data_IF_749462538106
#
_entry.id   IF_749462538106
#
_cell.length_a   1.000
_cell.length_b   1.000
_cell.length_c   1.000
_cell.angle_alpha   90.00
_cell.angle_beta   90.00
_cell.angle_gamma   90.00
#
_symmetry.space_group_name_H-M   'P 1'
#
loop_
_entity.id
_entity.type
_entity.pdbx_description
1 polymer ?
#
# COMPACT_ATOMS: atom_id res chain seq x y z
N UNK A 1 18.56 -4.78 20.12
CA UNK A 1 18.90 -3.56 19.69
C UNK A 1 18.75 -2.40 19.93
N UNK A 2 19.64 -1.63 19.92
CA UNK A 2 19.26 -0.26 20.27
C UNK A 2 18.23 1.00 19.37
N UNK A 3 16.99 1.13 20.31
CA UNK A 3 16.21 2.30 19.09
C UNK A 3 16.77 2.63 18.84
N UNK A 4 16.33 3.64 17.87
CA UNK A 4 16.79 5.17 17.55
C UNK A 4 16.02 6.03 18.61
N UNK A 5 16.51 7.16 18.75
CA UNK A 5 15.95 8.41 20.12
C UNK A 5 14.70 9.12 19.21
N UNK A 6 14.58 9.62 17.88
CA UNK A 6 13.91 10.33 17.44
C UNK A 6 12.92 9.92 16.35
N UNK A 7 11.52 9.47 16.17
CA UNK A 7 10.87 9.28 14.91
C UNK A 7 11.06 10.07 14.22
N UNK A 8 10.63 11.37 14.53
CA UNK A 8 11.09 12.64 13.44
C UNK A 8 12.15 12.23 12.31
N UNK A 9 12.99 11.58 12.53
CA UNK A 9 14.30 11.34 12.34
C UNK A 9 13.82 10.16 10.84
N UNK A 10 12.80 9.62 11.05
CA UNK A 10 12.22 8.56 10.18
C UNK A 10 11.36 9.54 9.42
N UNK A 11 10.91 10.64 9.48
CA UNK A 11 9.71 11.07 8.51
C UNK A 11 10.06 11.07 7.44
N UNK A 12 11.02 10.92 6.20
CA UNK A 12 11.19 10.34 5.02
C UNK A 12 10.98 9.29 4.77
N UNK A 13 11.60 8.21 5.72
CA UNK A 13 10.97 6.75 5.17
C UNK A 13 9.57 6.38 5.42
N UNK A 14 8.39 7.23 6.66
CA UNK A 14 7.34 7.26 6.91
C UNK A 14 6.55 7.52 5.33
N UNK A 15 6.42 8.30 4.74
CA UNK A 15 6.38 9.32 3.72
C UNK A 15 6.62 8.27 2.90
N UNK A 16 8.07 7.79 2.47
CA UNK A 16 8.17 7.01 1.76
C UNK A 16 7.19 5.47 1.36
N UNK A 17 7.00 4.63 2.56
CA UNK A 17 6.44 3.64 2.88
C UNK A 17 4.39 3.88 2.18
N UNK A 18 4.12 5.27 2.96
CA UNK A 18 2.79 5.57 2.50
C UNK A 18 2.79 5.69 1.17
N UNK A 19 3.84 6.60 0.26
CA UNK A 19 3.67 6.13 -1.06
C UNK A 19 3.85 4.61 -1.88
N UNK A 20 4.91 4.33 -1.60
CA UNK A 20 4.99 2.87 -1.79
C UNK A 20 5.05 1.26 -1.77
N UNK A 21 4.93 1.28 -0.62
CA UNK A 21 4.49 0.52 0.33
C UNK A 21 5.95 -0.50 0.54
N UNK A 22 7.03 0.16 0.19
CA UNK A 22 8.62 -0.66 0.04
C UNK A 22 9.71 0.51 0.16
N UNK A 23 11.03 0.19 0.04
CA UNK A 23 11.91 0.51 0.22
C UNK A 23 12.77 -0.19 0.07
N UNK A 24 13.52 0.13 -1.36
CA UNK A 24 14.96 -1.19 -2.04
C UNK A 24 16.21 -0.06 -0.71
N UNK A 25 17.55 -1.12 -0.89
CA UNK A 25 18.29 -0.73 -0.57
C UNK A 25 19.40 0.53 -1.00
N UNK A 26 19.00 0.69 -1.78
CA UNK A 26 19.33 1.92 -2.52
C UNK A 26 18.75 3.07 -2.17
N UNK A 27 17.32 3.13 -1.98
CA UNK A 27 16.14 3.78 -1.45
C UNK A 27 16.64 4.38 0.08
N UNK A 28 16.85 3.53 0.74
CA UNK A 28 17.35 3.38 2.03
C UNK A 28 18.33 3.79 2.43
N UNK A 29 19.17 3.70 1.57
CA UNK A 29 20.79 4.31 1.88
C UNK A 29 20.59 5.78 1.86
N UNK A 30 19.89 6.26 0.73
CA UNK A 30 19.80 7.66 0.15
C UNK A 30 18.56 8.39 1.40
N UNK A 31 17.69 7.92 1.88
CA UNK A 31 16.70 7.98 3.28
C UNK A 31 17.74 8.56 4.18
N UNK A 32 18.98 7.89 4.19
CA UNK A 32 19.38 7.41 5.45
C UNK A 32 19.06 6.74 7.16
N UNK A 33 17.93 5.91 6.24
CA UNK A 33 16.73 5.15 6.99
C UNK A 33 16.85 3.90 7.49
N UNK A 34 18.31 3.08 7.08
CA UNK A 34 18.86 1.74 7.99
C UNK A 34 18.57 1.69 9.36
N UNK A 35 18.51 2.51 10.35
CA UNK A 35 18.34 2.18 11.61
C UNK A 35 17.36 1.73 11.51
N UNK A 36 16.30 2.96 11.07
CA UNK A 36 14.41 2.81 11.17
C UNK A 36 14.13 1.64 10.30
N UNK A 37 14.15 1.37 9.35
CA UNK A 37 14.09 -0.23 8.80
C UNK A 37 14.47 -1.43 9.46
N UNK A 38 15.55 -1.61 9.98
CA UNK A 38 15.47 -2.67 10.64
C UNK A 38 14.84 -2.58 12.26
N UNK A 39 14.03 -1.49 13.15
CA UNK A 39 13.55 -1.43 13.88
C UNK A 39 11.81 -1.58 13.41
N UNK A 40 11.56 -1.39 12.07
CA UNK A 40 10.59 -2.04 11.69
C UNK A 40 10.47 -3.52 11.25
N UNK A 41 11.58 -3.76 10.38
CA UNK A 41 11.45 -5.26 9.86
C UNK A 41 11.56 -6.39 11.93
N UNK A 42 11.80 -5.39 12.71
CA UNK A 42 12.00 -6.66 13.71
C UNK A 42 10.83 -6.21 14.62
N UNK A 43 10.10 -5.27 14.20
CA UNK A 43 8.51 -5.16 14.93
C UNK A 43 7.52 -5.72 13.92
N UNK A 44 8.14 -6.83 13.16
CA UNK A 44 7.02 -7.61 11.95
C UNK A 44 6.51 -6.20 11.08
N UNK A 45 6.90 -5.33 11.10
CA UNK A 45 5.69 -4.42 10.00
C UNK A 45 6.46 -4.26 8.40
N UNK A 46 7.64 -5.02 8.80
CA UNK A 46 8.22 -4.54 6.95
C UNK A 46 8.96 -6.51 7.35
N UNK A 47 8.92 -6.56 5.94
CA UNK A 47 9.74 -7.86 5.61
C UNK A 47 10.88 -7.41 4.60
N UNK A 48 12.05 -8.40 5.41
CA UNK A 48 12.97 -8.13 4.12
C UNK A 48 13.37 -8.73 3.25
N UNK A 49 13.44 -8.36 1.65
CA UNK A 49 13.29 -9.36 0.43
C UNK A 49 15.25 -9.44 0.11
N UNK A 50 15.58 -10.80 0.40
CA UNK A 50 17.20 -10.99 0.15
C UNK A 50 17.91 -12.10 -1.22
N UNK A 51 18.69 -11.11 -1.60
CA UNK A 51 19.75 -11.52 -2.41
C UNK A 51 20.04 -13.10 -2.71
N UNK A 52 20.30 -13.72 -3.54
CA UNK A 52 20.53 -14.95 -3.50
C UNK A 52 21.76 -15.30 -2.82
N UNK A 53 22.53 -14.60 -2.11
CA UNK A 53 23.97 -14.65 -0.75
C UNK A 53 23.72 -14.44 0.32
N UNK A 54 21.76 -14.43 0.88
CA UNK A 54 20.94 -13.51 2.11
C UNK A 54 21.76 -12.48 2.18
N UNK A 55 21.26 -11.29 1.64
CA UNK A 55 21.80 -10.22 1.94
C UNK A 55 20.27 -9.78 1.35
N UNK A 56 19.76 -8.75 2.49
CA UNK A 56 18.70 -7.95 2.51
C UNK A 56 19.05 -6.78 1.16
N UNK A 57 18.29 -7.08 0.37
CA UNK A 57 18.02 -5.94 -0.97
C UNK A 57 16.74 -4.63 -1.12
N UNK A 58 16.09 -5.47 -0.54
CA UNK A 58 14.27 -4.65 -0.17
C UNK A 58 13.68 -5.02 0.81
N UNK A 59 13.05 -4.11 1.09
CA UNK A 59 11.78 -4.40 2.64
C UNK A 59 10.45 -3.68 2.28
N UNK A 60 9.79 -4.81 2.06
CA UNK A 60 8.36 -4.26 1.72
C UNK A 60 7.00 -4.32 3.10
N UNK A 61 6.08 -3.60 3.28
CA UNK A 61 5.03 -3.61 4.22
C UNK A 61 4.48 -5.42 4.31
N UNK A 62 4.75 -5.43 5.69
CA UNK A 62 4.02 -6.86 5.43
C UNK A 62 2.81 -7.02 5.49
N UNK A 63 2.20 -8.00 5.13
CA UNK A 63 0.41 -7.96 5.17
C UNK A 63 -0.70 -7.42 5.61
N UNK A 64 -0.55 -7.28 7.69
CA UNK A 64 -0.89 -6.83 8.26
C UNK A 64 -0.75 -5.34 8.53
N UNK A 65 0.15 -4.19 7.65
CA UNK A 65 0.52 -3.22 7.57
C UNK A 65 0.53 -2.76 6.13
N UNK A 66 -0.07 -3.39 4.87
CA UNK A 66 -0.17 -2.92 3.66
C UNK A 66 -1.20 -1.65 3.67
N UNK A 67 -2.50 -2.11 4.44
CA UNK A 67 -3.28 -0.81 4.86
C UNK A 67 -2.83 0.60 4.79
N UNK A 68 -1.78 0.49 5.28
CA UNK A 68 -1.46 2.08 6.04
C UNK A 68 -0.86 2.66 4.41
N UNK A 69 -0.66 2.35 3.38
CA UNK A 69 -0.46 2.57 1.62
C UNK A 69 -2.48 3.89 1.44
N UNK A 70 -3.07 3.34 2.45
CA UNK A 70 -4.73 4.89 2.50
C UNK A 70 -4.43 5.56 3.35
N UNK A 71 -3.56 5.55 4.55
CA UNK A 71 -3.42 6.16 5.70
C UNK A 71 -2.70 7.81 5.29
N UNK A 72 -2.55 8.80 5.76
CA UNK A 72 -1.49 10.11 5.93
C UNK A 72 -0.53 9.29 6.13
N UNK A 73 0.22 10.47 5.96
CA UNK A 73 1.90 9.80 6.55
C UNK A 73 2.23 10.07 8.25
N UNK A 74 1.36 11.13 9.33
CA UNK A 74 1.32 10.79 10.70
C UNK A 74 0.52 9.53 10.72
N UNK A 75 -0.58 8.91 10.25
CA UNK A 75 -1.40 8.01 10.60
C UNK A 75 -0.06 6.28 10.68
N UNK A 76 0.70 6.60 9.27
CA UNK A 76 1.66 5.54 8.94
C UNK A 76 2.70 5.53 10.05
N UNK A 77 3.39 6.62 10.80
CA UNK A 77 4.05 7.00 11.31
C UNK A 77 4.21 6.37 12.72
N UNK A 78 2.96 7.01 12.31
CA UNK A 78 1.86 6.77 14.42
C UNK A 78 1.95 4.77 14.56
N UNK A 79 1.21 4.38 13.71
CA UNK A 79 1.24 2.63 13.29
C UNK A 79 2.30 2.17 13.33
N UNK A 80 3.59 2.84 12.56
CA UNK A 80 4.88 1.98 12.79
C UNK A 80 5.11 2.19 14.04
N UNK A 81 5.31 3.63 14.49
CA UNK A 81 5.82 3.26 16.19
C UNK A 81 4.86 2.92 17.41
N UNK A 82 3.77 2.27 17.33
CA UNK A 82 3.07 1.77 17.95
C UNK A 82 3.02 -0.23 17.23
N UNK A 83 3.57 -0.51 16.18
CA UNK A 83 4.32 -2.01 16.56
C UNK A 83 5.79 -2.14 17.12
N UNK A 84 6.24 -1.64 17.32
CA UNK A 84 7.80 -1.60 18.18
C UNK A 84 7.31 -1.99 19.04
N UNK A 85 8.15 -3.43 19.76
CA UNK A 85 7.28 -4.24 21.21
C UNK A 85 7.95 -3.65 22.13
N UNK A 86 9.18 -2.67 22.27
CA UNK A 86 9.62 -1.61 23.30
C UNK A 86 8.24 -0.70 23.55
N UNK A 87 8.25 0.28 22.70
CA UNK A 87 7.21 1.53 23.15
C UNK A 87 5.90 0.83 23.23
N UNK A 88 5.44 -0.01 22.76
CA UNK A 88 3.98 -0.78 22.59
C UNK A 88 3.57 -1.15 24.13
N UNK A 89 4.67 -1.72 24.63
CA UNK A 89 4.64 -2.30 25.71
C UNK A 89 4.70 -0.91 27.15
N UNK A 90 5.69 -0.46 26.71
CA UNK A 90 5.29 1.46 27.20
C UNK A 90 4.18 1.68 27.29
N UNK A 91 3.24 1.57 26.25
CA UNK A 91 2.02 2.61 26.07
C UNK A 91 1.04 1.19 27.21
N UNK A 92 1.23 0.05 26.72
CA UNK A 92 0.12 -0.94 27.19
C UNK A 92 0.33 -0.59 29.31
N UNK A 93 1.56 -0.06 29.79
CA UNK A 93 1.85 -0.29 31.06
C UNK A 93 1.28 1.17 31.21
N UNK A 94 1.24 2.10 30.67
CA UNK A 94 0.45 3.63 31.14
C UNK A 94 -0.97 3.26 31.01
N UNK A 95 -1.22 2.52 30.02
CA UNK A 95 -3.09 2.06 29.77
C UNK A 95 -3.43 1.39 31.32
N UNK A 96 -2.43 0.62 31.63
CA UNK A 96 -3.06 -0.98 32.69
C UNK A 96 -2.72 0.43 34.07
N UNK A 97 -2.17 1.24 34.31
CA UNK A 97 -1.60 1.92 35.49
C UNK A 97 -3.00 2.83 35.72
N UNK A 98 -3.03 3.50 34.82
CA UNK A 98 -4.46 4.44 34.49
C UNK A 98 -5.86 3.60 34.60
N UNK A 99 -5.84 2.66 34.25
CA UNK A 99 -7.08 2.11 34.38
C UNK A 99 -7.42 1.07 35.81
N UNK A 100 -6.21 1.04 36.08
CA UNK A 100 -6.33 0.64 37.78
C UNK A 100 -6.53 1.87 38.77
N UNK A 101 -5.86 2.99 38.62
CA UNK A 101 -5.94 4.08 38.86
C UNK A 101 -7.67 4.30 39.16
N UNK A 102 -8.10 4.79 37.79
CA UNK A 102 -9.74 4.95 37.88
C UNK A 102 -10.78 3.84 38.35
N UNK A 103 -10.59 2.46 38.02
CA UNK A 103 -10.95 1.72 39.11
C UNK A 103 -11.39 1.67 40.72
N UNK A 104 -9.74 1.94 41.30
CA UNK A 104 -9.90 2.43 42.32
C UNK A 104 -10.67 4.11 43.08
N UNK A 105 -10.74 4.89 42.38
CA UNK A 105 -11.61 6.21 41.97
C UNK A 105 -13.03 5.13 41.49
N UNK A 106 -13.26 4.49 41.69
CA UNK A 106 -14.73 4.41 41.19
C UNK A 106 -15.30 5.23 40.04
N UNK A 107 -14.67 5.12 39.04
CA UNK A 107 -15.05 5.71 37.60
C UNK A 107 -15.97 4.47 36.32
N UNK A 108 -17.09 3.81 37.11
CA UNK A 108 -17.00 2.65 36.49
C UNK A 108 -17.96 3.29 34.82
N UNK A 109 -18.23 4.35 35.16
CA UNK A 109 -19.16 4.79 33.41
C UNK A 109 -18.17 4.90 32.93
N UNK A 110 -16.74 5.48 33.13
CA UNK A 110 -16.19 6.11 32.27
C UNK A 110 -15.52 4.55 31.50
N UNK A 111 -14.86 3.81 32.69
CA UNK A 111 -14.23 2.62 32.27
C UNK A 111 -15.06 1.45 31.06
N UNK A 112 -16.52 1.36 31.23
CA UNK A 112 -17.30 0.91 30.85
C UNK A 112 -17.06 1.29 29.30
N UNK A 113 -17.11 3.09 29.22
CA UNK A 113 -17.10 3.78 27.94
C UNK A 113 -15.74 3.07 27.27
N UNK A 114 -14.32 3.56 28.05
CA UNK A 114 -13.09 3.21 27.41
C UNK A 114 -13.35 1.70 26.75
N UNK A 115 -13.21 0.20 27.43
CA UNK A 115 -12.93 -1.20 27.48
C UNK A 115 -14.37 -1.26 26.12
N UNK A 116 -15.66 -0.31 26.35
CA UNK A 116 -16.24 -0.93 24.64
C UNK A 116 -16.20 0.46 23.61
N UNK A 117 -15.35 1.27 23.69
CA UNK A 117 -14.91 2.34 22.77
C UNK A 117 -13.70 1.66 22.52
N UNK A 118 -12.94 2.69 23.06
CA UNK A 118 -11.34 3.09 22.39
C UNK A 118 -10.48 1.90 22.17
N UNK A 119 -10.63 1.14 23.51
CA UNK A 119 -9.92 -0.06 24.15
C UNK A 119 -10.08 -1.37 23.66
N UNK A 120 -11.35 -1.67 22.90
CA UNK A 120 -12.24 -2.39 22.61
C UNK A 120 -10.83 -3.27 21.74
N UNK A 121 -9.93 -3.01 20.77
CA UNK A 121 -9.53 -3.41 19.76
C UNK A 121 -7.93 -4.02 20.65
N UNK A 122 -8.03 -4.08 21.91
CA UNK A 122 -6.97 -3.81 22.68
C UNK A 122 -7.44 -4.65 24.37
N UNK A 123 -8.29 -5.02 24.01
CA UNK A 123 -8.66 -5.83 25.38
C UNK A 123 -8.26 -6.73 25.86
N UNK A 124 -8.07 -7.72 24.49
CA UNK A 124 -7.52 -8.93 24.66
C UNK A 124 -5.59 -9.15 25.14
N UNK A 125 -5.07 -8.03 24.59
CA UNK A 125 -3.77 -7.71 24.58
C UNK A 125 -3.58 -7.17 26.19
N UNK A 126 -4.74 -6.04 26.98
CA UNK A 126 -4.31 -5.96 27.92
C UNK A 126 -5.46 -6.95 29.35
N UNK A 127 -5.89 -7.64 28.56
CA UNK A 127 -6.29 -8.74 30.03
C UNK A 127 -5.18 -9.85 30.17
N UNK A 128 -4.27 -10.15 28.91
CA UNK A 128 -2.90 -10.88 28.96
C UNK A 128 -1.66 -10.00 29.69
N UNK A 129 -1.99 -8.84 29.80
CA UNK A 129 -0.54 -8.26 30.48
C UNK A 129 -1.11 -8.08 32.10
N UNK A 130 -2.37 -8.00 32.20
CA UNK A 130 -3.16 -7.86 33.92
C UNK A 130 -2.77 -9.18 34.15
N UNK A 131 -3.09 -10.19 33.37
CA UNK A 131 -3.30 -11.18 34.03
C UNK A 131 -2.00 -11.78 35.31
N UNK A 132 -1.36 -11.85 34.90
CA UNK A 132 0.57 -11.84 35.92
C UNK A 132 0.43 -11.51 36.69
N UNK A 133 -0.32 -9.78 36.99
CA UNK A 133 0.00 -8.65 37.59
C UNK A 133 -0.96 -9.06 38.44
N UNK A 134 -1.86 -9.45 38.34
CA UNK A 134 -2.98 -9.73 39.71
C UNK A 134 -2.72 -11.04 40.24
N UNK A 135 -2.13 -12.31 39.78
CA UNK A 135 -1.82 -13.59 40.12
C UNK A 135 -3.04 -13.72 40.97
N UNK A 136 -3.94 -13.54 40.48
CA UNK A 136 -5.59 -14.23 41.34
C UNK A 136 -6.19 -13.54 42.21
N UNK A 137 -5.40 -12.52 42.26
CA UNK A 137 -6.42 -10.94 43.24
C UNK A 137 -6.50 -10.09 42.28
N UNK A 138 -8.09 -9.17 42.19
CA UNK A 138 -7.63 -7.75 41.20
C UNK A 138 -7.21 -6.59 41.78
N UNK A 139 -6.08 -5.79 41.20
CA UNK A 139 -5.27 -4.75 41.32
C UNK A 139 -5.91 -3.94 41.88
N UNK A 140 -6.69 -3.46 41.80
CA UNK A 140 -8.13 -2.63 42.39
C UNK A 140 -8.65 -2.90 44.19
N UNK A 141 -8.33 -4.27 44.84
CA UNK A 141 -8.53 -4.41 45.50
C UNK A 141 -7.37 -4.45 46.47
N UNK A 142 -5.89 -4.19 46.07
CA UNK A 142 -4.54 -4.54 46.60
C UNK A 142 -4.76 -3.27 47.90
N UNK A 143 -4.34 -3.21 48.68
CA UNK A 143 -3.01 -1.81 49.58
C UNK A 143 -2.82 -1.40 48.23
N UNK A 144 -2.63 0.06 48.66
CA UNK A 144 -1.71 0.83 48.15
C UNK A 144 -0.35 0.56 47.58
N UNK A 145 0.66 0.27 48.88
CA UNK A 145 2.09 -0.35 48.75
C UNK A 145 2.10 -1.53 48.45
N UNK A 146 1.03 -2.46 48.53
CA UNK A 146 1.12 -3.81 47.51
C UNK A 146 1.21 -3.00 46.16
N UNK A 147 -0.14 -2.64 45.21
CA UNK A 147 0.15 -2.22 44.59
C UNK A 147 1.50 -1.69 43.68
N UNK A 148 1.44 -0.57 44.65
CA UNK A 148 3.02 0.01 43.97
C UNK A 148 4.32 -0.70 43.72
N UNK A 149 4.02 -1.95 44.33
CA UNK A 149 5.33 -2.56 44.41
C UNK A 149 4.68 -3.54 43.05
N UNK A 150 3.66 -3.86 42.93
CA UNK A 150 3.50 -4.70 41.21
C UNK A 150 3.75 -3.71 40.43
N UNK A 151 3.34 -2.47 40.59
CA UNK A 151 3.34 -1.69 39.49
C UNK A 151 4.71 -1.10 39.24
N UNK A 152 5.53 -1.45 40.19
CA UNK A 152 7.03 -0.87 40.23
C UNK A 152 8.26 -1.79 39.29
N UNK A 153 7.72 -3.18 39.09
CA UNK A 153 7.93 -4.15 38.01
C UNK A 153 7.58 -4.12 36.84
N UNK A 154 6.72 -2.82 36.51
CA UNK A 154 6.15 -2.68 34.88
C UNK A 154 7.60 -2.30 34.04
N UNK A 155 7.53 -2.80 32.71
CA UNK A 155 8.38 -2.53 32.12
C UNK A 155 9.42 -1.42 31.91
N UNK A 156 8.89 -0.14 32.13
CA UNK A 156 8.75 1.27 31.59
C UNK A 156 9.97 2.38 32.46
N UNK A 157 10.24 1.71 33.37
CA UNK A 157 11.21 2.94 34.20
C UNK A 157 12.89 3.18 33.83
N UNK A 158 13.24 2.04 33.06
CA UNK A 158 14.98 2.17 32.05
C UNK A 158 15.17 2.83 30.83
N UNK A 159 14.01 3.31 30.33
CA UNK A 159 14.22 3.91 29.04
C UNK A 159 12.94 5.68 28.52
N UNK A 160 13.83 6.37 28.62
CA UNK A 160 12.58 7.83 28.10
C UNK A 160 12.47 7.61 27.07
N UNK A 161 10.47 7.92 26.97
CA UNK A 161 10.09 7.55 25.17
C UNK A 161 9.78 9.21 25.25
N UNK A 162 10.11 10.28 26.07
CA UNK A 162 9.48 11.87 25.65
C UNK A 162 9.80 11.77 24.00
N UNK A 163 10.58 11.79 23.24
CA UNK A 163 10.21 12.13 21.86
C UNK A 163 9.54 11.18 21.28
N UNK A 164 9.17 10.43 21.49
CA UNK A 164 8.30 8.97 20.64
C UNK A 164 6.83 9.48 21.17
N UNK A 165 6.59 9.95 22.27
CA UNK A 165 5.62 10.64 23.14
C UNK A 165 4.72 12.01 22.13
N UNK A 166 5.71 12.68 22.09
CA UNK A 166 5.68 13.70 21.54
C UNK A 166 5.48 13.78 19.95
N UNK A 167 5.81 12.57 19.27
CA UNK A 167 5.52 12.39 17.93
C UNK A 167 3.93 11.61 17.70
N UNK A 168 4.28 10.36 18.61
CA UNK A 168 3.02 9.21 18.03
C UNK A 168 1.43 9.62 19.11
N UNK A 169 1.69 10.16 19.77
CA UNK A 169 0.60 10.72 21.24
C UNK A 169 0.29 12.05 21.06
N UNK A 170 1.36 13.01 20.17
CA UNK A 170 1.16 14.10 20.23
C UNK A 170 1.46 15.30 21.59
N UNK A 171 1.86 14.31 22.36
CA UNK A 171 2.15 15.09 23.89
C UNK A 171 2.92 14.55 24.36
N UNK A 172 3.70 14.93 24.90
CA UNK A 172 5.17 14.16 26.42
C UNK A 172 5.11 14.45 27.48
N UNK A 173 4.98 13.75 28.19
CA UNK A 173 4.57 14.18 29.91
C UNK A 173 4.99 12.40 30.90
N UNK A 174 5.19 12.91 31.82
CA UNK A 174 4.88 11.89 32.63
C UNK A 174 4.19 10.66 32.28
N UNK A 175 4.52 9.44 32.64
CA UNK A 175 3.28 8.16 32.26
C UNK A 175 1.86 8.37 32.23
N UNK A 176 1.56 9.24 33.52
CA UNK A 176 0.14 9.33 34.68
C UNK A 176 -0.19 10.44 33.86
N UNK A 177 0.37 11.09 33.08
CA UNK A 177 -0.27 11.99 32.39
C UNK A 177 -0.46 11.81 31.26
N UNK A 178 0.19 10.97 30.66
CA UNK A 178 -0.09 10.13 29.43
C UNK A 178 -1.16 9.31 28.97
N UNK A 179 -2.27 8.81 30.21
CA UNK A 179 -3.41 7.88 30.27
C UNK A 179 -4.26 8.40 28.85
N UNK A 180 -4.80 9.83 28.84
CA UNK A 180 -5.76 10.40 28.24
C UNK A 180 -5.60 10.44 26.44
N UNK A 181 -4.44 10.51 26.92
CA UNK A 181 -3.42 10.35 25.32
C UNK A 181 -2.98 9.15 24.25
N UNK A 182 -2.19 8.42 25.15
CA UNK A 182 -2.73 6.72 24.70
C UNK A 182 -3.61 6.28 24.60
N UNK A 183 -5.38 6.58 25.26
CA UNK A 183 -6.37 5.80 25.39
C UNK A 183 -7.10 6.15 23.87
N UNK A 184 -6.84 7.29 23.63
CA UNK A 184 -7.49 8.27 22.52
C UNK A 184 -6.58 7.80 21.34
N UNK A 185 -5.02 7.50 21.51
CA UNK A 185 -4.43 7.81 19.93
C UNK A 185 -4.00 6.19 19.70
N UNK A 186 -3.56 5.63 21.17
CA UNK A 186 -2.92 4.11 20.72
C UNK A 186 -4.22 3.20 20.67
N UNK A 187 -5.36 3.22 21.19
CA UNK A 187 -6.41 1.94 21.05
C UNK A 187 -6.84 1.73 19.80
N UNK A 188 -7.34 3.16 19.30
CA UNK A 188 -7.74 3.34 18.41
C UNK A 188 -7.24 2.88 17.03
N UNK A 189 -5.80 3.29 16.66
CA UNK A 189 -4.66 2.54 15.91
C UNK A 189 -4.34 1.05 15.87
N UNK A 190 -4.85 0.34 17.20
CA UNK A 190 -4.62 -1.03 16.81
C UNK A 190 -5.83 -1.84 16.39
N UNK A 191 -6.91 -1.29 15.75
CA UNK A 191 -8.07 -1.82 15.38
C UNK A 191 -7.52 -2.58 14.28
N UNK A 192 -7.83 -4.16 14.20
CA UNK A 192 -7.46 -5.07 13.31
C UNK A 192 -8.18 -4.90 11.87
N UNK A 193 -7.13 -4.21 11.21
CA UNK A 193 -7.73 -4.10 9.75
C UNK A 193 -7.63 -5.34 8.84
N UNK A 194 -8.18 -5.26 7.47
CA UNK A 194 -8.71 -6.22 6.87
C UNK A 194 -7.22 -6.77 6.40
N UNK A 195 -6.78 -8.04 6.23
CA UNK A 195 -5.49 -8.73 6.03
C UNK A 195 -5.29 -8.80 4.90
N UNK A 196 -4.43 -8.24 3.81
CA UNK A 196 -4.33 -8.24 2.41
C UNK A 196 -4.22 -9.65 2.04
N UNK A 197 -5.07 -10.89 1.48
CA UNK A 197 -4.51 -12.01 1.51
C UNK A 197 -3.74 -11.84 0.17
N UNK A 198 -4.30 -11.04 -1.10
CA UNK A 198 -3.57 -11.14 -2.62
C UNK A 198 -2.21 -10.20 -2.26
N UNK A 199 -0.97 -10.36 -3.44
CA UNK A 199 -0.11 -9.20 -3.27
C UNK A 199 -0.73 -7.67 -3.27
N UNK A 200 -0.08 -6.89 -2.77
CA UNK A 200 -0.49 -5.28 -3.01
C UNK A 200 -0.54 -4.65 -4.73
N UNK A 201 -1.45 -3.92 -5.36
CA UNK A 201 -0.98 -3.27 -6.50
C UNK A 201 -1.48 -1.98 -5.85
N UNK A 202 -0.55 -0.83 -6.52
CA UNK A 202 -0.48 0.46 -5.87
C UNK A 202 -0.49 1.31 -7.03
N UNK A 203 -1.60 1.96 -7.56
CA UNK A 203 -1.78 3.08 -9.07
C UNK A 203 -1.06 4.50 -8.57
N UNK A 204 0.07 5.19 -9.20
CA UNK A 204 1.05 6.23 -9.00
C UNK A 204 1.23 6.49 -10.48
N UNK A 205 1.29 8.02 -10.10
CA UNK A 205 2.10 8.53 -11.68
C UNK A 205 3.28 8.56 -11.75
N UNK A 206 3.11 7.89 -12.97
CA UNK A 206 4.45 7.68 -13.86
C UNK A 206 4.66 8.38 -14.82
N UNK A 207 6.09 8.98 -14.61
CA UNK A 207 6.22 10.90 -15.19
C UNK A 207 7.20 10.06 -16.47
N UNK A 208 6.40 9.25 -17.63
CA UNK A 208 6.94 8.85 -18.61
C UNK A 208 6.72 9.92 -20.11
N UNK A 209 6.74 11.42 -19.68
CA UNK A 209 6.54 11.92 -20.80
C UNK A 209 7.35 12.96 -20.12
N UNK A 210 8.32 14.29 -21.26
CA UNK A 210 9.07 15.05 -20.88
C UNK A 210 8.21 16.01 -20.31
N UNK A 211 7.52 16.73 -20.55
CA UNK A 211 6.37 17.22 -20.05
C UNK A 211 5.81 17.19 -18.38
N UNK A 212 6.26 15.70 -18.45
CA UNK A 212 5.99 15.02 -16.80
C UNK A 212 7.36 14.96 -15.78
N UNK A 213 8.41 15.84 -16.37
CA UNK A 213 9.68 15.70 -16.29
C UNK A 213 10.22 14.06 -16.16
N UNK A 214 10.14 13.68 -17.25
CA UNK A 214 10.81 12.75 -17.82
C UNK A 214 11.80 13.06 -19.07
N UNK A 215 13.07 12.74 -18.28
CA UNK A 215 13.99 13.02 -19.69
C UNK A 215 14.98 11.70 -19.77
N UNK A 216 15.46 11.46 -20.81
CA UNK A 216 16.86 10.08 -20.89
C UNK A 216 17.64 9.98 -19.57
N UNK A 217 18.02 11.19 -19.26
CA UNK A 217 19.08 11.35 -18.07
C UNK A 217 18.16 11.12 -16.46
N UNK A 218 16.52 11.09 -16.37
CA UNK A 218 15.91 11.16 -15.47
C UNK A 218 15.61 9.98 -15.51
N UNK A 219 15.22 9.16 -16.24
CA UNK A 219 15.00 7.86 -16.04
C UNK A 219 16.25 7.09 -16.05
N UNK A 220 17.00 7.00 -16.14
CA UNK A 220 18.21 6.33 -16.12
C UNK A 220 18.87 6.65 -14.85
N UNK A 221 18.96 7.53 -13.76
CA UNK A 221 18.59 7.51 -11.85
C UNK A 221 17.73 7.32 -11.56
N UNK A 222 18.24 6.09 -10.80
CA UNK A 222 17.61 5.17 -9.78
C UNK A 222 16.31 6.21 -9.23
N UNK A 223 15.24 6.06 -9.23
CA UNK A 223 13.98 6.82 -8.75
C UNK A 223 13.13 5.93 -8.00
N UNK A 224 12.03 6.25 -7.02
CA UNK A 224 10.87 5.11 -6.72
C UNK A 224 10.03 4.50 -7.45
N UNK A 225 9.45 5.68 -8.38
CA UNK A 225 8.97 4.69 -9.58
C UNK A 225 9.29 3.99 -10.76
N UNK A 226 10.72 3.86 -10.74
CA UNK A 226 11.91 3.03 -11.97
C UNK A 226 12.54 2.18 -11.21
N UNK A 227 12.47 2.06 -9.92
CA UNK A 227 13.10 0.63 -9.22
C UNK A 227 12.42 -0.33 -9.15
N UNK A 228 13.25 -1.44 -9.22
CA UNK A 228 11.93 -2.95 -8.73
C UNK A 228 11.40 -3.04 -7.54
N UNK A 229 10.47 -3.28 -7.44
CA UNK A 229 9.55 -3.93 -6.51
C UNK A 229 9.38 -5.49 -6.03
N UNK A 230 9.15 -5.88 -5.26
CA UNK A 230 9.11 -7.00 -4.58
C UNK A 230 7.50 -7.51 -4.11
N UNK A 231 7.33 -6.89 -2.84
CA UNK A 231 5.91 -7.12 -2.60
C UNK A 231 5.22 -6.08 -2.61
N UNK A 232 4.87 -5.43 -2.86
CA UNK A 232 3.91 -3.90 -3.41
C UNK A 232 3.69 -3.70 -4.71
N UNK A 233 3.46 -3.86 -5.80
CA UNK A 233 3.40 -3.16 -7.18
C UNK A 233 3.26 -2.03 -7.68
N UNK A 234 3.96 -1.15 -7.20
CA UNK A 234 3.71 0.23 -7.25
C UNK A 234 4.21 1.21 -8.51
N UNK A 235 5.06 0.45 -9.38
CA UNK A 235 6.40 1.17 -10.36
C UNK A 235 6.56 0.27 -11.55
N UNK A 236 7.38 0.93 -12.55
CA UNK A 236 7.56 0.19 -14.02
C UNK A 236 9.18 0.17 -13.34
N UNK A 237 9.55 -1.06 -13.43
CA UNK A 237 11.36 -0.79 -12.64
C UNK A 237 11.79 -0.95 -14.29
N UNK A 238 13.15 -0.10 -13.94
CA UNK A 238 14.07 -0.37 -15.29
C UNK A 238 15.72 0.03 -14.47
N UNK A 239 15.37 -0.28 -13.33
CA UNK A 239 16.73 -0.18 -12.29
C UNK A 239 16.33 -0.85 -10.82
N UNK A 240 17.57 -1.75 -10.77
CA UNK A 240 17.49 -3.26 -10.19
C UNK A 240 16.57 -2.29 -8.11
N UNK A 241 17.06 -3.09 -7.28
CA UNK A 241 16.98 -2.39 -6.09
C UNK A 241 17.94 -2.07 -5.35
N UNK A 242 19.20 -2.57 -5.52
CA UNK A 242 20.56 -1.95 -5.78
C UNK A 242 21.32 -0.35 -6.30
N UNK A 243 20.17 0.21 -7.46
CA UNK A 243 19.98 0.96 -8.13
C UNK A 243 21.26 0.71 -9.98
N UNK A 244 21.68 -0.68 -9.84
CA UNK A 244 21.73 -1.08 -10.98
C UNK A 244 21.12 -0.85 -12.38
N UNK A 245 21.14 -0.48 -13.28
CA UNK A 245 20.43 -0.80 -14.54
C UNK A 245 19.89 -2.43 -15.25
N UNK A 246 18.82 -2.50 -15.48
CA UNK A 246 18.28 -3.80 -16.02
C UNK A 246 18.36 -3.99 -17.16
N UNK A 247 18.48 -3.08 -17.90
CA UNK A 247 18.61 -2.74 -19.37
C UNK A 247 19.83 -3.07 -19.96
N UNK A 248 20.45 -3.39 -21.20
CA UNK A 248 21.89 -3.47 -21.74
C UNK A 248 22.43 -1.82 -22.14
N UNK A 249 23.68 -1.68 -21.55
CA UNK A 249 24.03 -0.31 -21.63
C UNK A 249 24.79 -0.10 -22.24
N UNK A 250 24.93 -1.20 -23.74
CA UNK A 250 25.96 -1.26 -24.95
C UNK A 250 25.22 -0.74 -26.32
N UNK A 251 23.26 -0.83 -26.01
CA UNK A 251 22.59 -0.70 -27.08
C UNK A 251 22.57 1.11 -27.16
N UNK A 252 21.53 1.45 -28.04
CA UNK A 252 21.22 3.21 -28.02
C UNK A 252 19.98 3.06 -26.79
N UNK A 253 20.28 4.11 -25.81
CA UNK A 253 19.50 4.34 -24.83
C UNK A 253 17.70 4.26 -25.36
N UNK A 254 17.86 5.36 -25.75
CA UNK A 254 16.34 5.65 -26.74
C UNK A 254 15.75 4.34 -26.94
N UNK A 255 16.00 3.32 -28.18
CA UNK A 255 15.79 2.04 -28.08
C UNK A 255 15.31 0.88 -26.63
N UNK A 256 16.16 0.70 -26.22
CA UNK A 256 16.12 -0.32 -25.55
C UNK A 256 15.36 -0.12 -24.16
N UNK A 257 15.48 1.39 -23.84
CA UNK A 257 14.79 2.14 -22.67
C UNK A 257 13.06 1.75 -22.99
N UNK A 258 12.73 2.57 -24.29
CA UNK A 258 11.46 2.20 -24.86
C UNK A 258 10.90 0.82 -24.44
N UNK A 259 11.35 0.18 -25.00
CA UNK A 259 11.10 -1.66 -24.71
C UNK A 259 11.14 -1.94 -23.33
N UNK A 260 11.85 -1.49 -22.65
CA UNK A 260 12.13 -2.39 -20.82
C UNK A 260 11.03 -1.30 -20.51
N UNK A 261 10.51 -0.33 -20.91
CA UNK A 261 9.29 0.56 -20.45
C UNK A 261 8.15 0.02 -20.73
N UNK A 262 8.17 -0.66 -21.75
CA UNK A 262 6.75 -1.40 -22.60
C UNK A 262 6.56 -3.05 -21.71
N UNK A 263 7.77 -3.35 -21.50
CA UNK A 263 7.61 -4.92 -20.58
C UNK A 263 7.38 -4.37 -19.40
N UNK A 264 8.16 -3.30 -18.71
CA UNK A 264 7.72 -2.72 -17.40
C UNK A 264 6.13 -2.43 -16.98
N UNK A 265 5.89 -1.93 -17.75
CA UNK A 265 4.43 -1.16 -17.97
C UNK A 265 3.51 -2.34 -17.86
N UNK A 266 3.99 -3.50 -18.77
CA UNK A 266 3.06 -4.34 -19.14
C UNK A 266 3.12 -5.42 -17.95
N UNK A 267 3.70 -5.30 -16.86
CA UNK A 267 3.95 -5.98 -15.21
C UNK A 267 3.11 -5.71 -14.50
N UNK A 268 3.29 -4.37 -14.56
CA UNK A 268 1.90 -3.45 -13.64
C UNK A 268 0.50 -4.11 -13.24
N UNK A 269 0.11 -4.10 -12.69
CA UNK A 269 -1.36 -4.92 -12.46
C UNK A 269 -2.55 -3.50 -13.03
N UNK A 270 -2.55 -2.42 -12.71
CA UNK A 270 -3.47 -1.55 -13.76
C UNK A 270 -3.01 -0.98 -14.86
N UNK A 271 -1.60 -1.13 -14.93
CA UNK A 271 -1.79 -1.05 -16.51
C UNK A 271 -2.19 -2.38 -17.55
N UNK A 272 -1.64 -3.63 -16.75
CA UNK A 272 -2.01 -4.67 -17.37
C UNK A 272 -3.67 -4.57 -17.44
N UNK A 273 -4.38 -4.51 -16.63
CA UNK A 273 -5.31 -4.70 -16.66
C UNK A 273 -6.74 -3.32 -17.51
N UNK A 274 -6.14 -2.75 -18.20
CA UNK A 274 -6.31 -2.30 -19.59
C UNK A 274 -5.46 -2.82 -20.56
N UNK A 275 -4.71 -2.93 -20.68
CA UNK A 275 -4.04 -3.66 -22.01
C UNK A 275 -4.67 -4.90 -22.21
N UNK A 276 -5.30 -5.81 -21.21
CA UNK A 276 -6.11 -6.62 -21.28
C UNK A 276 -7.34 -6.20 -21.83
N UNK A 277 -8.26 -5.15 -21.29
CA UNK A 277 -9.16 -4.40 -22.36
C UNK A 277 -9.31 -4.20 -23.39
N UNK A 278 -8.11 -3.43 -23.84
CA UNK A 278 -7.91 -3.05 -25.45
C UNK A 278 -7.11 -4.51 -25.89
N UNK A 279 -7.41 -5.58 -25.30
CA UNK A 279 -7.18 -6.71 -26.28
C UNK A 279 -8.13 -7.32 -26.51
N UNK A 280 -8.97 -7.47 -25.38
CA UNK A 280 -10.51 -8.39 -25.50
C UNK A 280 -11.71 -7.85 -26.42
N UNK A 281 -11.57 -6.14 -26.46
CA UNK A 281 -11.91 -5.31 -27.34
C UNK A 281 -11.26 -5.81 -28.83
N UNK A 282 -10.14 -5.39 -28.82
CA UNK A 282 -9.59 -5.71 -30.44
C UNK A 282 -10.25 -7.41 -30.88
N UNK A 283 -10.18 -8.88 -29.87
CA UNK A 283 -10.58 -9.74 -30.37
C UNK A 283 -11.85 -9.90 -30.56
N UNK A 284 -12.76 -9.19 -29.72
CA UNK A 284 -14.14 -9.37 -29.65
C UNK A 284 -14.81 -9.39 -30.98
N UNK A 285 -14.62 -8.75 -32.27
CA UNK A 285 -15.28 -8.87 -33.39
C UNK A 285 -14.79 -10.29 -33.95
N UNK A 286 -13.75 -11.19 -33.69
CA UNK A 286 -13.61 -12.61 -34.30
C UNK A 286 -14.22 -13.46 -32.92
N UNK A 287 -15.04 -13.09 -32.01
CA UNK A 287 -14.98 -14.22 -30.88
C UNK A 287 -16.33 -14.48 -30.81
N UNK A 288 -16.55 -15.63 -30.31
CA UNK A 288 -18.19 -15.73 -29.89
C UNK A 288 -18.65 -14.93 -28.33
N UNK A 289 -17.35 -13.81 -27.82
CA UNK A 289 -17.58 -13.29 -26.92
C UNK A 289 -18.80 -12.06 -27.01
N UNK A 290 -19.35 -11.50 -26.21
CA UNK A 290 -19.64 -9.73 -26.41
C UNK A 290 -18.86 -9.15 -26.71
N UNK A 291 -19.08 -8.00 -27.88
CA UNK A 291 -18.36 -6.72 -28.32
C UNK A 291 -17.89 -6.25 -27.13
N UNK A 292 -16.53 -5.96 -27.20
CA UNK A 292 -15.84 -4.86 -25.88
C UNK A 292 -15.60 -4.00 -26.80
N UNK A 293 -15.80 -2.33 -26.01
CA UNK A 293 -15.28 -0.97 -26.78
C UNK A 293 -14.96 -0.04 -25.60
N UNK A 294 -13.75 0.44 -25.89
CA UNK A 294 -13.08 1.29 -24.80
C UNK A 294 -13.76 2.91 -25.72
N UNK A 295 -14.90 3.31 -25.95
CA UNK A 295 -15.30 4.18 -25.78
C UNK A 295 -14.53 5.60 -24.71
N UNK A 296 -14.34 6.91 -26.07
CA UNK A 296 -13.53 8.13 -25.61
C UNK A 296 -14.69 8.54 -25.85
N UNK A 297 -15.61 9.95 -24.60
CA UNK A 297 -16.29 10.79 -25.17
C UNK A 297 -16.23 12.01 -26.08
N UNK A 298 -17.14 12.51 -26.53
CA UNK A 298 -16.94 13.85 -27.90
C UNK A 298 -15.81 15.10 -26.75
N UNK A 299 -15.94 14.91 -25.43
CA UNK A 299 -15.07 15.69 -24.78
C UNK A 299 -13.65 16.07 -25.17
N UNK A 300 -12.88 14.43 -25.39
CA UNK A 300 -11.71 14.45 -25.51
C UNK A 300 -10.87 13.98 -24.34
N UNK A 301 -11.12 13.96 -23.24
CA UNK A 301 -10.86 13.71 -22.16
C UNK A 301 -10.17 12.40 -21.76
N UNK A 302 -9.38 12.16 -22.01
CA UNK A 302 -9.21 10.64 -21.97
C UNK A 302 -9.26 9.87 -20.58
N UNK A 303 -9.43 10.98 -19.83
CA UNK A 303 -10.16 10.31 -18.19
C UNK A 303 -11.31 10.07 -18.17
N UNK A 304 -11.85 10.14 -19.06
CA UNK A 304 -13.77 9.96 -19.46
C UNK A 304 -13.91 8.86 -19.76
N UNK A 305 -13.18 7.82 -20.47
CA UNK A 305 -12.82 6.22 -21.08
C UNK A 305 -14.11 5.46 -20.54
N UNK A 306 -14.91 5.17 -21.30
CA UNK A 306 -16.06 4.14 -20.58
C UNK A 306 -16.17 2.91 -21.15
N UNK A 307 -16.17 1.54 -20.93
CA UNK A 307 -16.60 0.30 -21.52
C UNK A 307 -17.51 0.22 -21.95
N UNK A 308 -17.99 0.11 -22.92
CA UNK A 308 -18.93 -0.72 -23.86
C UNK A 308 -18.94 -2.15 -24.04
N UNK A 309 -20.50 -2.36 -23.64
CA UNK A 309 -20.33 -4.37 -23.88
C UNK A 309 -21.49 -4.64 -24.95
N UNK A 310 -21.13 -5.25 -26.08
CA UNK A 310 -22.48 -5.18 -26.40
C UNK A 310 -23.31 -3.56 -27.13
N UNK A 311 -22.32 -2.71 -27.41
CA UNK A 311 -23.34 -1.40 -27.17
C UNK A 311 -23.58 -0.92 -26.05
N UNK A 312 -23.91 -1.74 -24.87
CA UNK A 312 -24.81 -0.86 -23.69
C UNK A 312 -22.85 -0.74 -22.66
N UNK A 313 -23.28 0.66 -21.87
CA UNK A 313 -22.54 1.35 -21.38
C UNK A 313 -22.90 0.32 -20.04
N UNK A 314 -21.20 0.23 -19.39
CA UNK A 314 -20.77 -0.75 -18.25
C UNK A 314 -20.66 0.25 -17.48
N UNK A 315 -19.65 1.26 -17.44
CA UNK A 315 -18.97 2.02 -16.87
C UNK A 315 -17.66 2.83 -17.39
N UNK A 316 -17.40 3.60 -16.63
CA UNK A 316 -16.12 4.63 -16.85
C UNK A 316 -14.99 3.55 -16.25
N UNK A 317 -14.09 3.48 -17.19
CA UNK A 317 -12.94 2.80 -16.74
C UNK A 317 -12.39 2.99 -15.53
N UNK A 318 -12.53 4.41 -14.89
CA UNK A 318 -11.51 4.73 -13.45
C UNK A 318 -12.90 3.88 -12.23
N UNK A 319 -14.04 4.04 -12.42
CA UNK A 319 -14.81 2.93 -11.77
C UNK A 319 -14.70 1.51 -11.26
N UNK A 320 -13.86 1.16 -12.54
CA UNK A 320 -13.93 -0.52 -12.95
C UNK A 320 -12.54 -1.08 -12.94
N UNK A 321 -11.41 0.05 -12.66
CA UNK A 321 -10.07 -0.59 -13.17
C UNK A 321 -9.49 -1.31 -11.35
N UNK A 322 -10.39 -0.82 -10.24
CA UNK A 322 -10.16 -1.39 -8.83
C UNK A 322 -10.19 -2.58 -8.88
N UNK A 323 -11.92 -3.34 -9.40
CA UNK A 323 -12.33 -4.46 -9.75
C UNK A 323 -11.70 -5.48 -10.62
N UNK A 324 -11.29 -4.86 -11.76
CA UNK A 324 -9.89 -5.56 -12.36
C UNK A 324 -8.89 -5.84 -12.39
N UNK A 325 -8.31 -5.09 -11.61
CA UNK A 325 -7.00 -5.40 -10.62
C UNK A 325 -7.18 -6.92 -9.67
N UNK A 326 -8.37 -6.59 -8.67
CA UNK A 326 -8.78 -7.54 -7.73
C UNK A 326 -9.37 -8.97 -8.94
N UNK A 327 -9.43 -8.77 -9.84
CA UNK A 327 -9.88 -9.88 -10.87
C UNK A 327 -8.19 -11.24 -11.54
N UNK A 328 -7.83 -10.00 -11.31
CA UNK A 328 -6.44 -10.46 -12.34
C UNK A 328 -5.47 -11.19 -10.74
N UNK A 329 -6.42 -11.10 -9.16
CA UNK A 329 -5.66 -11.44 -7.96
C UNK A 329 -4.63 -10.75 -7.19
N UNK A 330 -5.00 -9.13 -7.43
CA UNK A 330 -4.13 -8.53 -6.73
C UNK A 330 -5.16 -7.28 -6.06
N UNK A 331 -4.76 -6.57 -4.60
CA UNK A 331 -5.67 -6.34 -3.91
C UNK A 331 -5.35 -4.51 -4.45
N UNK A 332 -6.18 -4.02 -4.85
CA UNK A 332 -5.92 -2.85 -5.40
C UNK A 332 -5.69 -2.07 -3.91
N UNK A 333 -4.84 -0.71 -4.33
CA UNK A 333 -4.50 0.43 -3.70
C UNK A 333 -4.12 1.91 -4.19
N UNK A 334 -4.48 3.12 -3.35
CA UNK A 334 -4.24 4.42 -3.88
C UNK A 334 -5.74 4.79 -4.61
N UNK A 335 -6.72 4.32 -4.32
CA UNK A 335 -8.07 4.36 -4.95
C UNK A 335 -9.02 5.64 -4.16
N UNK A 336 -9.62 6.19 -4.34
CA UNK A 336 -10.19 7.48 -3.78
C UNK A 336 -11.82 6.98 -3.75
N UNK A 337 -12.63 6.48 -2.67
CA UNK A 337 -13.94 6.16 -2.85
C UNK A 337 -13.88 4.65 -3.72
N UNK A 338 -13.11 3.96 -3.54
CA UNK A 338 -12.74 2.53 -4.60
C UNK A 338 -12.61 2.91 -6.60
N UNK A 339 -12.04 4.57 -6.35
CA UNK A 339 -12.26 5.26 -7.93
C UNK A 339 -11.01 5.29 -7.99
N UNK A 340 -10.05 5.15 -9.38
CA UNK A 340 -8.66 6.01 -9.69
C UNK A 340 -9.56 6.92 -10.12
N UNK A 341 -8.31 8.53 -9.35
CA UNK A 341 -8.48 9.81 -9.76
C UNK A 341 -8.94 9.97 -11.25
N UNK A 342 -9.24 11.29 -11.55
CA UNK A 342 -9.11 11.83 -13.12
C UNK A 342 -7.60 11.92 -13.67
N UNK A 343 -6.64 12.76 -12.72
CA UNK A 343 -5.35 12.69 -13.10
C UNK A 343 -5.17 11.50 -13.10
N UNK A 344 -4.37 10.32 -12.33
CA UNK A 344 -4.19 9.10 -11.94
C UNK A 344 -4.53 8.07 -13.61
N UNK A 345 -5.88 8.26 -14.11
CA UNK A 345 -6.40 7.78 -14.97
C UNK A 345 -6.12 8.63 -16.20
N UNK A 346 -6.04 9.51 -16.12
CA UNK A 346 -5.33 10.32 -17.63
C UNK A 346 -3.58 9.95 -17.72
N UNK A 347 -2.72 9.94 -16.34
CA UNK A 347 -1.90 9.36 -16.41
C UNK A 347 -1.46 8.30 -17.58
N UNK A 348 -1.76 7.18 -16.59
CA UNK A 348 -2.21 5.94 -17.25
C UNK A 348 -2.49 5.36 -18.47
N UNK A 349 -3.50 6.44 -19.25
CA UNK A 349 -4.47 6.37 -20.76
C UNK A 349 -3.01 7.08 -21.50
N UNK A 350 -2.03 8.03 -20.96
CA UNK A 350 -1.34 8.59 -21.79
C UNK A 350 -0.36 8.06 -21.84
N UNK A 351 0.09 7.22 -20.90
CA UNK A 351 1.44 6.58 -20.89
C UNK A 351 0.38 5.16 -21.83
N UNK A 352 -0.02 4.79 -21.72
CA UNK A 352 0.08 3.63 -22.81
C UNK A 352 -0.44 3.49 -24.26
N UNK A 353 -0.62 5.35 -24.77
CA UNK A 353 -0.45 5.95 -25.77
C UNK A 353 1.00 6.34 -26.16
N UNK A 354 1.65 7.14 -25.66
CA UNK A 354 2.89 7.18 -25.35
C UNK A 354 3.88 5.79 -25.73
N UNK A 355 3.53 4.78 -25.17
CA UNK A 355 4.53 3.88 -25.18
C UNK A 355 3.56 3.41 -26.57
N UNK A 356 2.92 3.60 -27.08
CA UNK A 356 2.04 2.87 -28.77
C UNK A 356 1.93 1.21 -28.44
N UNK A 357 1.20 1.40 -26.95
CA UNK A 357 0.40 -0.04 -26.62
C UNK A 357 -0.99 0.27 -27.72
N UNK A 358 -1.46 1.52 -26.29
CA UNK A 358 -2.93 1.77 -27.17
C UNK A 358 -2.81 3.12 -28.40
N UNK A 359 -3.97 3.05 -29.43
CA UNK A 359 -3.76 4.96 -30.12
C UNK A 359 -5.35 4.96 -29.74
N UNK A 360 -5.56 5.99 -30.85
CA UNK A 360 -6.45 6.98 -30.46
C UNK A 360 -7.15 6.90 -31.58
N UNK A 361 -8.29 6.09 -32.29
CA UNK A 361 -8.87 5.80 -32.97
C UNK A 361 -10.43 5.78 -33.67
N UNK A 362 -10.92 7.22 -34.19
CA UNK A 362 -12.24 8.00 -34.24
C UNK A 362 -12.63 8.00 -32.89
N UNK A 363 -13.44 7.72 -32.53
CA UNK A 363 -14.37 7.58 -30.74
C UNK A 363 -13.97 6.38 -29.72
N UNK A 364 -12.99 5.76 -30.17
CA UNK A 364 -12.38 4.31 -29.34
C UNK A 364 -10.97 4.54 -29.50
N UNK A 365 -10.25 4.03 -27.95
CA UNK A 365 -9.49 3.70 -27.69
C UNK A 365 -9.28 2.12 -28.41
N UNK A 366 -7.96 1.82 -29.44
CA UNK A 366 -8.14 0.54 -29.87
C UNK A 366 -6.03 0.02 -29.44
N UNK A 367 -6.06 -1.29 -29.68
CA UNK A 367 -4.55 -1.22 -30.10
C UNK A 367 -3.82 -1.41 -30.66
N UNK A 368 -2.60 -0.48 -30.75
CA UNK A 368 -1.72 -0.17 -31.65
C UNK A 368 -0.98 -1.38 -32.90
N UNK A 369 -1.21 -1.49 -33.74
CA UNK A 369 -0.94 -1.80 -35.14
C UNK A 369 0.51 -3.00 -34.96
N UNK A 370 1.93 -2.10 -34.05
CA UNK A 370 2.86 -2.67 -34.13
C UNK A 370 2.90 -3.54 -32.81
N UNK A 371 2.26 -2.85 -31.97
CA UNK A 371 1.82 -3.61 -30.58
C UNK A 371 1.06 -4.95 -30.40
N UNK A 372 -0.45 -4.72 -31.44
CA UNK A 372 -0.85 -6.65 -32.22
C UNK A 372 0.05 -7.14 -32.80
N UNK A 373 1.02 -6.78 -33.80
CA UNK A 373 2.07 -7.73 -34.37
C UNK A 373 2.75 -8.02 -33.32
N UNK A 374 2.81 -7.66 -32.30
CA UNK A 374 4.45 -7.87 -31.64
C UNK A 374 3.35 -9.55 -30.27
N UNK A 375 2.53 -9.16 -30.04
CA UNK A 375 1.61 -10.06 -29.52
C UNK A 375 1.89 -11.61 -30.17
N UNK A 376 1.96 -11.37 -31.41
CA UNK A 376 1.80 -12.61 -32.57
C UNK A 376 3.57 -13.25 -32.29
N UNK A 377 4.34 -12.48 -32.69
CA UNK A 377 5.63 -12.44 -32.64
C UNK A 377 6.65 -13.51 -31.70
N UNK A 378 6.26 -13.71 -30.27
CA UNK A 378 6.55 -14.65 -29.26
C UNK A 378 7.16 -13.97 -28.23
N UNK A 379 7.10 -12.82 -28.24
CA UNK A 379 7.23 -11.88 -26.64
C UNK A 379 6.55 -11.78 -25.55
N UNK A 380 4.96 -11.90 -26.10
CA UNK A 380 3.92 -11.35 -25.11
C UNK A 380 2.94 -12.89 -24.99
N UNK A 381 4.06 -14.13 -24.88
CA UNK A 381 2.87 -15.19 -24.41
C UNK A 381 2.66 -15.20 -23.75
N UNK A 382 2.92 -14.81 -22.45
CA UNK A 382 2.91 -14.87 -21.04
C UNK A 382 1.49 -14.12 -21.12
N UNK A 383 1.51 -12.77 -21.77
CA UNK A 383 0.08 -12.05 -21.68
C UNK A 383 -1.10 -12.88 -22.23
N UNK A 384 -0.65 -13.87 -23.61
CA UNK A 384 -1.99 -14.11 -24.58
C UNK A 384 -2.14 -15.53 -23.91
N UNK A 385 -1.35 -16.43 -23.63
CA UNK A 385 -1.68 -17.87 -23.28
C UNK A 385 -2.21 -17.26 -21.66
N UNK A 386 -1.63 -17.57 -21.03
CA UNK A 386 -2.27 -17.60 -19.46
C UNK A 386 -2.98 -16.57 -19.59
N UNK A 387 -3.36 -15.63 -19.66
CA UNK A 387 -4.25 -14.13 -20.21
C UNK A 387 -5.63 -14.73 -20.75
N UNK A 388 -5.79 -15.62 -21.65
CA UNK A 388 -6.82 -16.28 -21.90
C UNK A 388 -7.81 -15.82 -20.44
N UNK A 389 -7.60 -17.15 -19.74
CA UNK A 389 -8.14 -17.23 -18.51
C UNK A 389 -8.77 -15.91 -17.75
N UNK A 390 -7.46 -15.09 -18.16
CA UNK A 390 -7.68 -13.75 -17.21
C UNK A 390 -8.76 -12.75 -18.04
N UNK A 391 -8.68 -12.53 -19.31
CA UNK A 391 -9.45 -12.02 -20.21
C UNK A 391 -11.22 -12.78 -19.83
N UNK A 392 -11.12 -13.96 -20.02
CA UNK A 392 -12.42 -14.79 -19.57
C UNK A 392 -12.89 -14.17 -18.59
N UNK A 393 -12.29 -14.49 -17.09
CA UNK A 393 -12.56 -13.19 -16.13
C UNK A 393 -12.95 -12.05 -16.37
N UNK A 394 -12.42 -11.11 -16.86
CA UNK A 394 -12.92 -9.74 -16.95
C UNK A 394 -14.15 -9.30 -17.97
N UNK A 395 -14.02 -10.44 -19.03
CA UNK A 395 -15.52 -10.11 -19.50
C UNK A 395 -16.80 -11.07 -18.67
N UNK A 396 -16.56 -11.86 -18.16
CA UNK A 396 -17.22 -12.00 -17.31
C UNK A 396 -18.12 -10.92 -16.39
N UNK A 397 -16.92 -10.19 -15.24
CA UNK A 397 -17.52 -9.21 -14.50
C UNK A 397 -17.22 -8.24 -15.24
N UNK A 398 -17.09 -8.16 -16.74
CA UNK A 398 -18.14 -6.79 -17.34
C UNK A 398 -19.75 -6.98 -17.64
N UNK A 399 -19.31 -8.45 -17.57
CA UNK A 399 -20.81 -8.79 -18.14
C UNK A 399 -21.58 -8.80 -16.75
N UNK A 400 -21.17 -9.19 -15.65
CA UNK A 400 -21.90 -9.18 -14.27
C UNK A 400 -22.61 -7.83 -14.21
N UNK A 401 -21.44 -6.86 -14.20
CA UNK A 401 -21.38 -5.43 -13.97
C UNK A 401 -23.26 -4.52 -15.29
N UNK A 402 -23.08 -5.42 -16.38
CA UNK A 402 -23.98 -4.93 -17.19
C UNK A 402 -25.11 -5.08 -17.43
N UNK A 403 -25.35 -6.42 -16.14
CA UNK A 403 -26.43 -7.15 -15.54
C UNK A 403 -27.13 -6.26 -14.80
N UNK A 404 -26.09 -5.92 -13.77
CA UNK A 404 -26.53 -5.51 -12.44
C UNK A 404 -27.25 -3.96 -13.01
N UNK A 405 -26.56 -3.76 -13.69
CA UNK A 405 -26.47 -1.54 -14.22
C UNK A 405 -27.72 -1.82 -15.45
N UNK A 406 -28.19 -2.89 -15.11
CA UNK A 406 -29.37 -3.12 -16.60
C UNK A 406 -31.00 -2.64 -15.80
N UNK A 407 -31.10 -1.98 -15.04
CA UNK A 407 -32.17 -1.19 -14.29
C UNK A 407 -31.82 0.51 -14.17
N UNK A 408 -31.60 0.90 -14.76
CA UNK A 408 -31.85 2.66 -14.61
C UNK A 408 -32.63 3.07 -15.77
#
# INVERSE_FOLDING_TARGET
MSLPAHPSDAGALFKHLAQWGEVSAYEAAGLRAGPWVSVFENAGALEAVHDKHGRPVAWHLTPPFVHLLECDVQQVGRRLCFAVREYRAYLLCILVEGLVDAGRAGMTVELEEWTKGDLAPLLAELNAFLTPLEGGKRLVDLAPTELEARLADLPERSRPFADWDSYALGHSARPKELFEFALRRFGPACVTLPIAVETAAVLRPLPLKRENGFGLGSASIPQPWNTQRFGVLSGAPIVDARGQRMFDEDAPLNEVLLEHLRDAVVEHPFYAAMIHLGICAWRSPASMMPTVELYVPASGCLHDVSVLVGSRGVGRVAELLGDLVHAQGYTPFGLVDGRVSDELMGNLLRNLLELRILRHQDELLVLDDDYQSSLMAARLRTVFRPGKKLQERTVEELARRASEGGAA
#
